data_IF_512437434245
#
_entry.id   IF_512437434245
#
_cell.length_a   1.000
_cell.length_b   1.000
_cell.length_c   1.000
_cell.angle_alpha   90.00
_cell.angle_beta   90.00
_cell.angle_gamma   90.00
#
_symmetry.space_group_name_H-M   'P 1'
#
loop_
_entity.id
_entity.type
_entity.pdbx_description
1 polymer ?
#
# COMPACT_ATOMS: atom_id res chain seq x y z
N UNK A 1 -18.04 2.23 3.62
CA UNK A 1 -17.25 1.55 4.28
C UNK A 1 -16.72 2.99 4.95
N UNK A 2 -16.60 3.33 6.53
CA UNK A 2 -16.06 4.75 6.73
C UNK A 2 -14.61 4.80 6.40
N UNK A 3 -13.90 5.81 7.74
CA UNK A 3 -12.80 6.18 7.12
C UNK A 3 -11.93 5.06 7.84
N UNK A 4 -10.53 4.52 7.32
CA UNK A 4 -9.65 4.01 7.98
C UNK A 4 -8.69 5.29 8.65
N UNK A 5 -8.14 4.97 9.99
CA UNK A 5 -7.19 5.34 11.10
C UNK A 5 -5.59 4.82 10.87
N UNK A 6 -5.06 5.72 9.56
CA UNK A 6 -3.73 5.25 9.95
C UNK A 6 -2.66 5.21 11.43
N UNK A 7 -1.69 4.40 11.88
CA UNK A 7 -0.93 4.62 12.82
C UNK A 7 0.37 4.60 11.85
N UNK A 8 1.08 5.72 12.46
CA UNK A 8 2.16 6.01 11.71
C UNK A 8 3.45 5.69 12.87
N UNK A 9 4.52 5.04 12.35
CA UNK A 9 6.00 5.00 13.07
C UNK A 9 7.12 6.05 12.14
N UNK A 10 7.46 7.49 12.53
CA UNK A 10 8.14 8.34 11.60
C UNK A 10 7.25 8.75 10.32
N UNK A 11 7.58 8.26 9.23
CA UNK A 11 6.81 8.25 7.59
C UNK A 11 6.26 7.10 7.71
N UNK A 12 6.38 6.03 8.36
CA UNK A 12 5.81 4.62 7.83
C UNK A 12 4.85 4.36 7.95
N UNK A 13 3.86 4.03 7.89
CA UNK A 13 2.56 3.74 8.32
C UNK A 13 2.33 2.62 8.48
N UNK A 14 2.30 1.93 10.15
CA UNK A 14 2.29 0.88 10.50
C UNK A 14 1.19 -0.04 11.02
N UNK A 15 0.44 0.81 10.90
CA UNK A 15 -1.12 -0.43 11.07
C UNK A 15 -2.25 0.63 10.64
N UNK A 16 -3.79 0.05 11.05
CA UNK A 16 -4.97 0.64 10.22
C UNK A 16 -5.60 -0.16 11.05
N UNK A 17 -6.69 1.47 10.93
CA UNK A 17 -7.74 0.50 12.55
C UNK A 17 -9.02 1.28 11.65
N UNK A 18 -9.96 0.51 12.21
CA UNK A 18 -11.21 0.98 11.85
C UNK A 18 -11.94 2.30 12.82
N UNK A 19 -12.81 2.94 13.04
CA UNK A 19 -13.76 4.07 13.51
C UNK A 19 -13.98 3.92 14.94
N UNK A 20 -13.97 2.62 15.30
CA UNK A 20 -13.98 2.66 16.72
C UNK A 20 -12.66 1.71 17.45
N UNK A 21 -11.86 1.88 16.98
CA UNK A 21 -10.46 1.53 17.55
C UNK A 21 -10.05 0.23 17.18
N UNK A 22 -10.85 -0.85 16.43
CA UNK A 22 -10.54 -2.03 16.24
C UNK A 22 -9.10 -2.23 15.13
N UNK A 23 -8.45 -2.99 15.42
CA UNK A 23 -7.13 -3.34 14.82
C UNK A 23 -7.54 -3.86 13.27
N UNK A 24 -7.20 -3.07 11.90
CA UNK A 24 -8.05 -3.72 10.98
C UNK A 24 -6.42 -4.39 10.36
N UNK A 25 -4.96 -3.75 10.35
CA UNK A 25 -4.05 -4.35 9.57
C UNK A 25 -2.79 -3.84 10.31
N UNK A 26 -1.69 -4.89 10.37
CA UNK A 26 -0.45 -4.13 10.88
C UNK A 26 0.48 -4.62 9.87
N UNK A 27 1.46 -3.38 9.67
CA UNK A 27 2.75 -3.43 8.46
C UNK A 27 4.09 -3.53 9.42
N UNK A 28 4.91 -4.75 8.64
CA UNK A 28 6.05 -4.59 8.77
C UNK A 28 7.19 -3.87 7.76
N UNK A 29 7.56 -2.75 8.13
CA UNK A 29 8.19 -2.32 7.16
C UNK A 29 9.66 -3.37 6.97
N UNK A 30 9.92 -3.06 5.70
CA UNK A 30 11.46 -3.77 5.21
C UNK A 30 12.50 -2.80 5.48
N UNK A 31 13.44 -2.75 4.78
CA UNK A 31 14.74 -1.74 4.84
C UNK A 31 14.73 -0.30 4.14
N UNK A 32 14.08 -0.16 3.46
CA UNK A 32 13.38 1.37 2.80
C UNK A 32 12.01 1.68 3.17
N UNK A 33 11.63 2.93 2.99
CA UNK A 33 10.46 3.52 3.31
C UNK A 33 9.42 3.18 2.76
N UNK A 34 9.98 2.58 1.36
CA UNK A 34 8.95 2.41 0.47
C UNK A 34 8.58 0.82 0.47
N UNK A 35 9.24 0.11 1.41
CA UNK A 35 9.01 -1.24 1.29
C UNK A 35 8.52 -1.81 2.48
N UNK A 36 7.16 -2.32 2.29
CA UNK A 36 6.11 -3.32 3.23
C UNK A 36 6.39 -4.90 2.73
N UNK A 37 6.96 -5.52 3.61
CA UNK A 37 7.42 -6.69 3.56
C UNK A 37 6.11 -7.57 4.39
N UNK A 38 5.57 -7.35 5.01
CA UNK A 38 4.41 -8.14 5.26
C UNK A 38 3.61 -7.04 5.66
N UNK A 39 1.94 -7.52 5.44
CA UNK A 39 1.12 -7.16 6.22
C UNK A 39 0.21 -8.68 7.19
N UNK A 40 -0.07 -8.36 8.37
CA UNK A 40 -1.10 -8.71 9.30
C UNK A 40 -2.69 -8.31 9.29
N UNK A 41 -3.50 -9.56 8.53
CA UNK A 41 -5.25 -9.12 8.90
C UNK A 41 -5.28 -9.36 9.60
N UNK A 42 -6.26 -8.40 10.15
CA UNK A 42 -6.96 -8.25 11.34
C UNK A 42 -6.55 -8.06 13.23
N UNK A 43 -6.81 -8.76 14.10
CA UNK A 43 -5.69 -8.30 15.50
C UNK A 43 -5.39 -9.80 15.71
N UNK A 44 -5.32 -10.61 14.39
CA UNK A 44 -4.89 -11.94 15.14
C UNK A 44 -3.53 -12.12 14.14
N UNK A 45 -2.84 -13.43 13.17
CA UNK A 45 -1.43 -13.49 13.21
C UNK A 45 -1.91 -13.76 11.37
N UNK A 46 -2.91 -13.88 10.53
CA UNK A 46 -3.39 -14.14 9.40
C UNK A 46 -2.10 -13.09 8.60
N UNK A 47 -1.20 -13.55 8.36
CA UNK A 47 0.23 -13.09 7.63
C UNK A 47 -0.16 -13.04 6.46
N UNK A 48 0.22 -12.04 5.29
CA UNK A 48 0.42 -11.70 4.09
C UNK A 48 1.26 -11.28 3.53
N UNK A 49 2.64 -11.57 2.79
CA UNK A 49 3.71 -11.53 2.05
C UNK A 49 3.21 -10.90 0.64
N UNK A 50 4.23 -9.60 1.03
CA UNK A 50 4.23 -8.88 -0.58
C UNK A 50 5.37 -8.80 -0.89
N UNK A 51 5.61 -9.57 -1.97
CA UNK A 51 6.40 -9.46 -2.96
C UNK A 51 6.46 -7.98 -3.66
N UNK A 52 7.47 -7.72 -4.19
CA UNK A 52 7.41 -6.49 -4.92
C UNK A 52 8.65 -6.54 -6.09
N UNK A 53 8.44 -6.04 -7.11
CA UNK A 53 9.44 -6.19 -8.45
C UNK A 53 10.86 -5.40 -8.49
N UNK A 54 11.54 -5.02 -9.20
CA UNK A 54 12.58 -4.55 -8.94
C UNK A 54 13.07 -3.14 -8.88
N UNK A 55 11.21 -2.32 -8.86
CA UNK A 55 10.83 -0.81 -8.91
C UNK A 55 10.21 -1.06 -7.69
N UNK A 56 10.05 -2.06 -6.69
CA UNK A 56 9.09 -1.80 -5.38
C UNK A 56 7.88 -1.88 -5.80
N UNK A 57 7.20 -2.47 -6.69
CA UNK A 57 5.25 -2.62 -7.07
C UNK A 57 5.41 -3.62 -6.45
N UNK A 58 4.47 -3.67 -5.74
CA UNK A 58 3.73 -5.09 -4.92
C UNK A 58 2.52 -5.49 -6.43
N UNK A 59 3.53 -6.93 -6.78
CA UNK A 59 2.76 -7.66 -7.73
C UNK A 59 2.21 -8.80 -7.42
N UNK A 60 2.83 -9.47 -5.92
CA UNK A 60 2.04 -10.50 -5.89
C UNK A 60 2.08 -10.56 -4.11
N UNK A 61 0.58 -10.94 -3.27
CA UNK A 61 0.50 -11.56 -2.17
C UNK A 61 0.36 -12.92 -1.87
N UNK A 62 1.10 -13.26 -1.12
CA UNK A 62 1.07 -14.62 -0.81
C UNK A 62 0.10 -14.85 0.65
N UNK A 63 -0.33 -16.02 1.38
CA UNK A 63 -0.82 -16.30 2.30
C UNK A 63 1.00 -17.20 2.79
N UNK A 64 0.62 -17.33 4.55
CA UNK A 64 1.43 -17.80 5.62
C UNK A 64 2.20 -19.09 4.66
N UNK A 65 1.37 -20.22 4.16
CA UNK A 65 1.72 -21.28 3.31
C UNK A 65 2.76 -20.45 1.95
N UNK A 66 2.46 -19.66 1.46
CA UNK A 66 2.97 -18.98 0.44
C UNK A 66 1.91 -19.46 -0.84
N UNK A 67 0.94 -19.71 -0.77
CA UNK A 67 -0.14 -19.90 -1.71
C UNK A 67 -0.34 -18.59 -2.35
N UNK A 68 -0.68 -18.21 -3.36
CA UNK A 68 -0.47 -16.95 -3.96
C UNK A 68 -2.33 -16.63 -3.73
N UNK A 69 -2.53 -15.40 -3.34
CA UNK A 69 -3.90 -14.58 -2.78
C UNK A 69 -4.27 -13.61 -3.72
N UNK A 70 -3.08 -12.84 -4.36
CA UNK A 70 -3.36 -11.91 -5.23
C UNK A 70 -2.25 -11.70 -6.06
N UNK A 71 -2.22 -11.84 -7.66
CA UNK A 71 -1.59 -11.78 -8.51
C UNK A 71 -2.10 -9.55 -9.23
N UNK A 72 -1.23 -8.84 -8.49
CA UNK A 72 -1.31 -7.24 -8.58
C UNK A 72 -0.75 -6.99 -10.13
N UNK A 73 -1.94 -6.54 -10.81
CA UNK A 73 -0.73 -5.67 -12.17
C UNK A 73 -0.79 -4.35 -12.35
N UNK A 74 -0.22 -3.69 -13.51
CA UNK A 74 -0.10 -2.39 -13.23
C UNK A 74 -0.39 -2.02 -14.82
N UNK A 75 -0.40 -0.85 -15.06
CA UNK A 75 -0.03 -0.46 -16.56
C UNK A 75 1.32 0.71 -16.23
N UNK A 76 2.02 1.41 -17.64
CA UNK A 76 3.30 2.05 -17.38
C UNK A 76 3.51 2.81 -16.46
N UNK A 77 2.26 3.67 -16.34
CA UNK A 77 2.16 4.69 -15.22
C UNK A 77 1.72 4.54 -13.59
N UNK A 78 1.58 3.04 -13.42
CA UNK A 78 1.24 2.53 -11.90
C UNK A 78 -0.68 2.61 -12.19
N UNK A 79 -1.38 2.15 -12.74
CA UNK A 79 -2.67 2.38 -13.08
C UNK A 79 -3.03 1.33 -11.92
N UNK A 80 -3.41 0.85 -10.94
CA UNK A 80 -4.10 -0.39 -10.70
C UNK A 80 -4.85 -1.25 -11.48
N UNK A 81 -4.45 -2.61 -11.81
CA UNK A 81 -5.25 -3.79 -12.31
C UNK A 81 -6.77 -4.00 -11.27
N UNK A 82 -8.11 -3.61 -11.59
CA UNK A 82 -9.39 -3.73 -10.94
C UNK A 82 -9.50 -4.89 -9.92
N UNK A 83 -8.55 -6.12 -10.12
CA UNK A 83 -8.59 -6.91 -9.09
C UNK A 83 -7.53 -6.81 -7.82
N UNK A 84 -6.96 -5.88 -8.38
CA UNK A 84 -5.56 -5.44 -7.35
C UNK A 84 -6.09 -5.39 -5.55
N UNK A 85 -4.96 -5.94 -4.88
CA UNK A 85 -5.29 -5.96 -3.80
C UNK A 85 -4.25 -5.32 -2.63
N UNK A 86 -4.63 -5.07 -1.10
CA UNK A 86 -3.46 -4.84 -0.55
C UNK A 86 -3.25 -2.82 -0.76
N UNK A 87 -2.91 -1.94 0.81
CA UNK A 87 -2.36 -1.23 0.69
C UNK A 87 -1.72 -0.44 -0.42
N UNK A 88 -0.13 -1.41 0.13
CA UNK A 88 0.67 -1.00 -0.80
C UNK A 88 0.98 -1.22 -1.96
N UNK A 89 1.01 -0.80 -3.16
CA UNK A 89 1.07 -1.32 -4.35
C UNK A 89 1.93 -0.69 -5.31
N UNK A 90 2.07 0.38 -6.11
CA UNK A 90 2.97 0.83 -7.07
C UNK A 90 4.22 1.09 -6.85
N UNK A 91 5.07 0.89 -6.98
CA UNK A 91 6.51 1.61 -6.14
C UNK A 91 6.43 1.38 -4.72
N UNK A 92 5.74 0.69 -4.31
CA UNK A 92 5.46 0.54 -2.59
C UNK A 92 4.26 1.72 -1.97
N UNK A 93 3.74 2.33 -3.07
CA UNK A 93 3.31 3.68 -2.05
C UNK A 93 1.69 3.22 -1.74
N UNK A 94 0.82 3.85 -0.72
CA UNK A 94 -0.25 3.51 -0.60
C UNK A 94 -1.68 4.35 -1.79
N UNK A 95 -2.34 2.93 -2.04
CA UNK A 95 -3.10 3.22 -2.65
C UNK A 95 -3.95 3.87 -1.73
N UNK A 96 -5.07 5.19 -2.60
CA UNK A 96 -6.18 5.80 -1.65
C UNK A 96 -7.41 5.10 -2.87
N UNK A 97 -7.97 3.70 -2.17
CA UNK A 97 -9.33 4.13 -3.74
C UNK A 97 -10.14 4.93 -3.65
N UNK A 98 -10.84 5.58 -2.79
CA UNK A 98 -11.77 6.71 -2.93
C UNK A 98 -11.19 7.66 -3.74
N UNK A 99 -9.70 8.24 -3.93
CA UNK A 99 -9.50 8.88 -4.87
C UNK A 99 -8.95 8.75 -6.13
N UNK A 100 -8.69 7.42 -6.04
CA UNK A 100 -8.49 6.58 -7.34
C UNK A 100 -6.20 7.36 -7.55
N UNK A 101 -5.31 7.51 -6.10
CA UNK A 101 -3.98 8.34 -5.73
C UNK A 101 -3.59 7.96 -5.15
N UNK A 102 -2.38 7.64 -5.48
CA UNK A 102 -1.13 6.78 -4.84
C UNK A 102 -0.89 7.93 -3.95
N UNK A 103 -0.67 8.40 -2.45
CA UNK A 103 0.38 8.78 -1.60
C UNK A 103 1.64 8.76 -0.55
N UNK A 104 2.51 9.31 -2.12
CA UNK A 104 4.24 9.63 -2.06
C UNK A 104 4.70 10.79 -0.86
N UNK A 105 3.72 10.72 0.47
CA UNK A 105 4.27 11.53 1.22
C UNK A 105 3.75 12.98 1.56
N UNK A 106 4.71 14.13 0.32
CA UNK A 106 4.71 14.82 0.50
C UNK A 106 3.76 15.41 -1.29
N UNK A 107 3.65 14.76 -1.72
CA UNK A 107 2.68 14.43 -2.72
C UNK A 107 1.72 13.78 -3.15
N UNK A 108 0.70 13.62 -4.07
CA UNK A 108 -0.26 12.85 -4.63
C UNK A 108 0.33 12.30 -5.73
N UNK A 109 0.14 11.14 -6.44
CA UNK A 109 0.68 10.97 -7.61
C UNK A 109 -0.88 10.58 -8.50
N UNK A 110 -1.52 11.21 -9.05
CA UNK A 110 -2.32 10.51 -10.29
C UNK A 110 -1.69 9.43 -10.92
N UNK A 111 -1.77 8.43 -11.03
CA UNK A 111 -1.26 7.38 -12.45
C UNK A 111 -3.01 7.66 -13.93
N UNK A 112 -3.72 7.32 -13.67
CA UNK A 112 -4.51 7.97 -14.90
C UNK A 112 -4.22 9.40 -15.37
N UNK A 113 -3.28 10.38 -14.79
CA UNK A 113 -2.64 11.48 -15.36
C UNK A 113 -1.11 11.23 -15.70
N UNK A 114 -0.81 9.92 -15.14
CA UNK A 114 1.05 10.27 -15.51
C UNK A 114 1.95 11.15 -14.38
N UNK A 115 0.85 12.18 -13.44
CA UNK A 115 1.67 12.98 -12.74
C UNK A 115 1.35 13.33 -10.93
N UNK A 116 2.36 13.72 -10.86
CA UNK A 116 1.75 14.76 -9.28
C UNK A 116 0.54 16.13 -9.27
N UNK A 117 -0.15 15.91 -8.61
CA UNK A 117 -1.39 16.78 -7.76
C UNK A 117 -1.06 18.16 -7.92
N UNK A 118 0.45 18.22 -7.14
CA UNK A 118 1.17 19.14 -6.81
C UNK A 118 2.63 19.18 -7.06
N UNK A 119 3.12 20.57 -6.87
CA UNK A 119 4.68 20.78 -7.60
C UNK A 119 5.48 20.24 -6.42
N UNK A 120 6.66 19.85 -6.84
CA UNK A 120 7.85 19.64 -5.59
C UNK A 120 7.58 20.60 -4.23
N UNK A 121 7.72 20.12 -3.46
CA UNK A 121 7.67 20.89 -2.26
C UNK A 121 9.22 21.55 -2.23
N UNK A 122 10.08 20.95 -2.81
CA UNK A 122 11.42 21.66 -2.91
C UNK A 122 12.15 22.62 -3.87
N UNK A 123 11.09 22.43 -5.15
CA UNK A 123 11.47 23.11 -6.66
C UNK A 123 11.23 22.00 -7.78
#
# INVERSE_FOLDING_TARGET
MGPTRLLYDGQQAIGEFDQAGALLKRYVPGLGLDNVVTAYEGAGYDRRYLLADERGSVVSITDGAANALTTNTYDEYGQPGSTNSGRFQYTGQMWLTQAQLYHYRARAYAPQLGRFMQTDPIG
#
